data_IF_603338443711
#
_entry.id   IF_603338443711
#
_cell.length_a   1.000
_cell.length_b   1.000
_cell.length_c   1.000
_cell.angle_alpha   90.00
_cell.angle_beta   90.00
_cell.angle_gamma   90.00
#
_symmetry.space_group_name_H-M   'P 1'
#
loop_
_entity.id
_entity.type
_entity.pdbx_description
1 polymer ?
#
# COMPACT_ATOMS: atom_id res chain seq x y z
N UNK A 1 13.44 23.88 -9.40
CA UNK A 1 12.32 23.59 -9.52
C UNK A 1 11.58 22.16 -9.97
N UNK A 2 10.72 22.23 -9.41
CA UNK A 2 9.73 20.79 -9.25
C UNK A 2 9.40 20.30 -10.55
N UNK A 3 9.18 20.96 -11.52
CA UNK A 3 9.36 20.88 -13.04
C UNK A 3 9.90 20.16 -13.73
N UNK A 4 11.46 20.25 -13.25
CA UNK A 4 12.47 19.50 -13.89
C UNK A 4 12.46 17.98 -13.48
N UNK A 5 12.36 17.74 -11.77
CA UNK A 5 11.96 16.55 -11.87
C UNK A 5 11.02 15.69 -12.21
N UNK A 6 9.97 16.31 -12.61
CA UNK A 6 8.44 15.57 -13.22
C UNK A 6 8.92 14.87 -14.45
N UNK A 7 9.91 15.67 -15.50
CA UNK A 7 10.19 15.17 -16.11
C UNK A 7 11.43 14.29 -16.29
N UNK A 8 12.43 13.99 -15.23
CA UNK A 8 12.87 12.76 -15.08
C UNK A 8 12.24 11.71 -14.65
N UNK A 9 11.84 12.19 -13.61
CA UNK A 9 10.62 10.55 -13.46
C UNK A 9 9.70 10.21 -15.04
N UNK A 10 9.06 10.84 -15.51
CA UNK A 10 8.17 10.05 -16.41
C UNK A 10 9.46 8.85 -17.34
N UNK A 11 10.41 9.94 -17.53
CA UNK A 11 11.55 9.28 -18.62
C UNK A 11 12.14 8.15 -17.84
N UNK A 12 12.31 7.90 -16.61
CA UNK A 12 13.34 6.79 -16.10
C UNK A 12 11.72 6.03 -15.74
N UNK A 13 10.30 5.97 -15.51
CA UNK A 13 9.73 5.02 -15.54
C UNK A 13 9.08 4.77 -16.94
N UNK A 14 9.34 5.10 -17.78
CA UNK A 14 9.51 4.73 -19.45
C UNK A 14 10.43 3.42 -19.31
N UNK A 15 11.88 3.99 -18.71
CA UNK A 15 12.62 2.95 -19.30
C UNK A 15 12.39 2.02 -18.36
N UNK A 16 11.74 2.05 -16.97
CA UNK A 16 11.93 0.82 -16.07
C UNK A 16 10.62 -0.02 -16.27
N UNK A 17 10.24 0.47 -16.95
CA UNK A 17 8.37 0.22 -17.73
C UNK A 17 8.92 -1.37 -18.75
N UNK A 18 10.12 -0.97 -19.68
CA UNK A 18 10.44 -1.85 -20.46
C UNK A 18 10.78 -3.70 -19.72
N UNK A 19 11.17 -2.84 -18.46
CA UNK A 19 12.19 -4.39 -18.20
C UNK A 19 10.73 -5.10 -17.39
N UNK A 20 10.00 -4.12 -16.60
CA UNK A 20 9.04 -4.85 -15.10
C UNK A 20 7.82 -4.58 -15.84
N UNK A 21 6.73 -5.83 -15.12
CA UNK A 21 5.45 -5.34 -15.92
C UNK A 21 4.20 -4.42 -14.87
N UNK A 22 3.73 -3.76 -16.03
CA UNK A 22 3.06 -2.50 -15.42
C UNK A 22 2.26 -2.46 -13.74
N UNK A 23 1.89 -3.84 -13.67
CA UNK A 23 1.29 -4.61 -12.59
C UNK A 23 2.03 -4.27 -11.49
N UNK A 24 3.18 -4.88 -11.31
CA UNK A 24 4.42 -5.20 -10.80
C UNK A 24 5.13 -3.36 -10.11
N UNK A 25 4.87 -3.15 -11.35
CA UNK A 25 5.64 -1.35 -11.09
C UNK A 25 4.60 -0.99 -10.37
N UNK A 26 3.12 -0.69 -10.64
CA UNK A 26 2.57 -0.33 -9.92
C UNK A 26 2.16 -0.44 -8.19
N UNK A 27 2.46 -1.93 -8.14
CA UNK A 27 2.47 -2.65 -6.44
C UNK A 27 3.09 -1.99 -6.15
N UNK A 28 4.55 -1.64 -6.71
CA UNK A 28 5.49 -1.49 -5.88
C UNK A 28 6.25 0.07 -5.63
N UNK A 29 4.66 1.19 -6.17
CA UNK A 29 4.57 2.00 -6.49
C UNK A 29 3.66 2.69 -5.32
N UNK A 30 2.48 1.69 -4.92
CA UNK A 30 2.09 1.53 -3.72
C UNK A 30 2.36 0.81 -2.35
N UNK A 31 3.35 0.11 -2.87
CA UNK A 31 4.39 -0.63 -1.35
C UNK A 31 5.36 1.34 -0.84
N UNK A 32 5.21 2.09 -1.36
CA UNK A 32 5.64 2.91 -0.86
C UNK A 32 4.68 4.26 0.40
N UNK A 33 3.79 3.76 -0.37
CA UNK A 33 2.72 4.78 0.92
C UNK A 33 2.41 5.97 0.02
N UNK A 34 3.13 6.41 -1.06
CA UNK A 34 2.97 7.69 -1.64
C UNK A 34 1.93 7.95 -2.87
N UNK A 35 0.70 7.76 -2.41
CA UNK A 35 -0.57 8.01 -3.38
C UNK A 35 -0.15 9.12 -4.46
N UNK A 36 0.51 9.84 -4.60
CA UNK A 36 1.49 10.81 -5.54
C UNK A 36 2.23 10.51 -6.71
N UNK A 37 2.92 9.42 -5.95
CA UNK A 37 3.88 8.87 -6.48
C UNK A 37 3.10 7.96 -7.59
N UNK A 38 2.67 6.91 -6.99
CA UNK A 38 1.52 5.80 -7.35
C UNK A 38 0.56 6.49 -8.40
N UNK A 39 0.09 7.43 -8.64
CA UNK A 39 -0.49 8.22 -9.48
C UNK A 39 0.44 8.72 -10.57
N UNK A 40 1.07 9.01 -10.36
CA UNK A 40 2.34 9.41 -11.42
C UNK A 40 2.69 7.90 -12.21
N UNK A 41 3.24 7.03 -11.46
CA UNK A 41 3.48 5.34 -12.35
C UNK A 41 2.62 5.00 -12.89
N UNK A 42 1.28 4.72 -12.57
CA UNK A 42 -0.20 4.45 -13.51
C UNK A 42 -0.32 5.55 -14.61
N UNK A 43 -0.36 6.47 -14.86
CA UNK A 43 -0.03 7.41 -15.68
C UNK A 43 0.77 6.90 -16.94
N UNK A 44 2.20 7.15 -16.73
CA UNK A 44 3.53 6.76 -17.36
C UNK A 44 2.99 5.41 -17.71
N UNK A 45 2.46 4.52 -17.25
CA UNK A 45 2.26 3.10 -17.61
C UNK A 45 1.00 2.49 -18.31
N UNK A 46 0.10 3.70 -18.82
CA UNK A 46 -0.91 3.84 -19.36
C UNK A 46 -2.05 2.59 -18.45
N UNK A 47 -1.98 2.82 -17.64
CA UNK A 47 -3.44 2.24 -16.77
C UNK A 47 -4.25 3.16 -17.08
N UNK A 48 -5.66 2.15 -17.14
CA UNK A 48 -7.13 3.39 -17.18
C UNK A 48 -7.24 3.68 -15.95
N UNK A 49 -7.60 5.58 -16.27
CA UNK A 49 -7.53 6.02 -15.42
C UNK A 49 -8.62 5.88 -14.43
N UNK A 50 -9.90 5.21 -15.04
CA UNK A 50 -11.03 4.74 -14.18
C UNK A 50 -10.79 3.71 -13.34
N UNK A 51 -10.08 2.78 -13.15
CA UNK A 51 -9.73 1.91 -12.42
C UNK A 51 -9.01 2.23 -10.93
N UNK A 52 -7.44 3.08 -11.77
CA UNK A 52 -6.60 3.60 -10.43
C UNK A 52 -6.99 5.03 -9.22
N UNK A 53 -8.15 5.83 -10.37
CA UNK A 53 -8.25 7.27 -9.47
C UNK A 53 -9.27 7.04 -8.53
N UNK A 54 -9.97 5.74 -8.58
CA UNK A 54 -11.36 5.58 -7.41
C UNK A 54 -10.87 5.52 -6.60
N UNK A 55 -9.67 3.74 -6.55
CA UNK A 55 -8.80 3.17 -5.61
C UNK A 55 -8.48 4.35 -5.06
N UNK A 56 -7.54 5.34 -5.61
CA UNK A 56 -6.32 6.09 -5.10
C UNK A 56 -6.81 7.56 -4.23
N UNK A 57 -8.39 7.55 -4.87
CA UNK A 57 -9.20 8.75 -3.80
C UNK A 57 -9.89 7.88 -2.78
N UNK A 58 -10.19 6.62 -2.71
CA UNK A 58 -10.86 6.00 -1.69
C UNK A 58 -9.53 6.54 -0.92
N UNK A 59 -8.04 5.43 -0.99
CA UNK A 59 -7.16 5.64 -0.14
C UNK A 59 -6.52 7.05 0.61
N UNK A 60 -7.28 8.34 -0.13
CA UNK A 60 -6.95 9.38 0.70
C UNK A 60 -7.37 9.63 1.45
N UNK A 61 -9.02 9.38 1.47
CA UNK A 61 -9.98 9.76 2.46
C UNK A 61 -9.58 8.79 4.26
N UNK A 62 -9.26 8.37 3.69
CA UNK A 62 -8.87 6.85 4.87
C UNK A 62 -7.94 7.72 6.11
N UNK A 63 -8.83 7.61 6.84
CA UNK A 63 -7.75 7.90 8.15
C UNK A 63 -7.99 7.15 9.34
N UNK A 64 -7.30 6.86 10.41
CA UNK A 64 -5.65 7.47 10.59
C UNK A 64 -4.93 6.37 9.38
N UNK A 65 -3.54 7.51 9.17
CA UNK A 65 -2.79 6.97 8.04
C UNK A 65 -1.92 5.46 8.22
N UNK A 66 -1.89 4.91 9.56
CA UNK A 66 -1.83 3.47 10.30
C UNK A 66 -3.00 2.92 9.57
N UNK A 67 -4.15 3.15 9.21
CA UNK A 67 -5.21 2.57 8.44
C UNK A 67 -5.45 2.86 7.17
N UNK A 68 -4.49 3.40 6.57
CA UNK A 68 -4.85 4.27 5.19
C UNK A 68 -3.45 2.67 4.81
N UNK A 69 -2.56 2.83 5.59
CA UNK A 69 -1.48 1.74 4.80
C UNK A 69 -1.92 0.03 4.89
N UNK A 70 -2.50 -0.02 6.01
CA UNK A 70 -3.09 -1.20 6.00
C UNK A 70 -4.28 -1.18 4.87
N UNK A 71 -5.12 -0.50 4.61
CA UNK A 71 -5.38 -0.80 3.16
C UNK A 71 -5.34 -0.97 1.74
N UNK A 72 -4.14 -0.02 1.96
CA UNK A 72 -2.84 -0.33 0.44
C UNK A 72 -2.48 -1.93 0.61
N UNK A 73 -2.06 -2.43 1.61
CA UNK A 73 -1.57 -3.70 2.19
C UNK A 73 -2.26 -4.43 1.65
N UNK A 74 -3.84 -4.66 2.40
CA UNK A 74 -5.28 -5.13 1.80
C UNK A 74 -5.02 -5.20 0.09
N UNK A 75 -4.79 -4.18 -0.60
CA UNK A 75 -5.15 -4.14 -1.55
C UNK A 75 -4.03 -4.44 -2.58
N UNK A 76 -2.50 -4.32 -1.95
CA UNK A 76 -2.11 -5.04 -2.54
C UNK A 76 -1.32 -6.94 -2.69
N UNK A 77 -2.32 -7.42 -1.69
CA UNK A 77 -2.49 -9.07 -0.95
C UNK A 77 -1.34 -8.82 0.01
N UNK A 78 -0.56 -7.50 0.54
CA UNK A 78 0.85 -7.83 1.64
C UNK A 78 0.04 -8.25 2.87
N UNK A 79 -0.40 -9.28 3.67
CA UNK A 79 -1.13 -9.71 4.13
C UNK A 79 -0.15 -9.26 5.65
N UNK A 80 0.85 -9.62 5.55
CA UNK A 80 1.80 -9.22 6.57
C UNK A 80 2.11 -7.73 6.75
N UNK A 81 2.44 -7.12 5.94
CA UNK A 81 2.10 -5.46 5.91
C UNK A 81 0.61 -4.72 6.75
N UNK A 82 -0.04 -5.43 5.92
CA UNK A 82 -1.61 -4.81 6.59
C UNK A 82 -1.94 -5.03 8.02
N UNK A 83 -0.94 -6.73 8.50
CA UNK A 83 -1.39 -6.99 9.83
C UNK A 83 -0.51 -5.98 10.67
N UNK A 84 0.65 -5.58 10.28
CA UNK A 84 1.70 -4.62 10.59
C UNK A 84 1.05 -3.68 10.95
N UNK A 85 0.43 -2.91 9.95
CA UNK A 85 -0.09 -1.24 10.04
C UNK A 85 -1.20 -1.50 10.81
N UNK A 86 -2.37 -2.30 10.84
CA UNK A 86 -3.82 -2.68 11.57
C UNK A 86 -3.41 -2.68 13.18
N UNK A 87 -2.11 -3.78 13.33
CA UNK A 87 -2.12 -3.66 15.24
C UNK A 87 -1.14 -2.40 15.91
N UNK A 88 -0.70 -1.12 14.97
CA UNK A 88 -0.52 0.16 15.10
C UNK A 88 -1.87 0.85 15.35
N UNK A 89 -2.82 0.38 15.26
CA UNK A 89 -4.59 1.28 15.06
C UNK A 89 -5.52 0.66 16.12
N UNK A 90 -5.77 1.50 17.05
CA UNK A 90 -6.66 1.06 18.72
C UNK A 90 -8.14 1.20 17.94
N UNK A 91 -8.48 0.26 18.67
CA UNK A 91 -9.82 -0.39 18.13
C UNK A 91 -10.08 -1.23 17.13
N UNK A 92 -9.11 -1.50 16.96
CA UNK A 92 -9.19 -2.45 15.76
C UNK A 92 -8.97 -3.86 15.31
N UNK A 93 -8.21 -4.70 17.11
CA UNK A 93 -8.42 -5.95 17.31
C UNK A 93 -8.99 -7.22 16.59
N UNK A 94 -10.46 -7.01 16.96
CA UNK A 94 -11.44 -7.71 15.98
C UNK A 94 -10.93 -7.76 14.87
N UNK A 95 -10.61 -6.78 13.54
CA UNK A 95 -10.49 -6.65 12.64
C UNK A 95 -9.48 -7.52 12.16
N UNK A 96 -7.83 -7.50 12.77
CA UNK A 96 -6.91 -8.34 13.09
C UNK A 96 -6.77 -9.53 13.54
N UNK A 97 -8.14 -10.19 14.25
CA UNK A 97 -8.01 -11.86 14.52
C UNK A 97 -9.00 -12.13 13.62
N UNK A 98 -10.06 -11.18 13.32
CA UNK A 98 -10.20 -12.12 11.81
C UNK A 98 -8.90 -12.02 10.41
N UNK A 99 -8.37 -10.72 10.44
CA UNK A 99 -7.22 -10.67 9.40
C UNK A 99 -6.38 -12.17 9.70
N UNK A 100 -5.86 -12.57 10.82
CA UNK A 100 -5.35 -13.54 11.11
C UNK A 100 -5.75 -14.90 10.76
N UNK A 101 -6.61 -15.19 11.25
CA UNK A 101 -7.69 -16.28 11.20
C UNK A 101 -7.73 -16.84 9.04
N UNK A 102 -8.37 -15.25 8.86
CA UNK A 102 -8.57 -15.37 7.40
C UNK A 102 -7.36 -15.42 6.16
N UNK A 103 -6.33 -15.44 6.98
CA UNK A 103 -5.14 -15.28 6.12
C UNK A 103 -4.09 -16.46 6.57
N UNK A 104 -4.26 -17.30 8.01
CA UNK A 104 -3.54 -17.88 8.52
C UNK A 104 -2.18 -17.46 9.25
N UNK A 105 -2.21 -16.42 9.44
CA UNK A 105 -1.33 -15.05 9.62
C UNK A 105 -0.41 -15.60 11.12
N UNK A 106 -0.91 -16.85 12.06
CA UNK A 106 -0.46 -17.07 13.16
C UNK A 106 1.04 -16.37 13.80
N UNK A 107 1.97 -17.12 12.59
CA UNK A 107 3.22 -16.65 13.09
C UNK A 107 4.03 -15.57 13.09
N UNK A 108 3.07 -15.02 12.25
CA UNK A 108 3.72 -13.51 11.94
C UNK A 108 3.07 -12.57 12.98
N UNK A 109 1.86 -12.87 13.41
CA UNK A 109 0.95 -12.65 14.38
C UNK A 109 1.57 -12.30 15.66
N UNK A 110 2.15 -13.52 16.51
CA UNK A 110 3.20 -13.86 17.26
C UNK A 110 4.47 -12.46 17.58
N UNK A 111 5.14 -12.55 16.42
CA UNK A 111 6.51 -11.60 16.45
C UNK A 111 5.34 -10.22 16.13
N UNK A 112 4.27 -9.65 15.33
CA UNK A 112 3.82 -8.56 15.66
C UNK A 112 3.73 -8.03 16.52
N UNK A 113 3.04 -8.55 17.35
CA UNK A 113 2.38 -8.71 18.66
C UNK A 113 3.13 -8.73 20.13
N UNK A 114 4.10 -9.29 20.08
CA UNK A 114 5.32 -9.84 20.96
C UNK A 114 5.59 -8.39 21.38
N UNK A 115 5.67 -7.41 21.24
CA UNK A 115 6.40 -6.04 21.39
C UNK A 115 4.86 -5.13 21.66
N UNK A 116 4.01 -5.14 21.40
CA UNK A 116 2.68 -4.62 21.40
C UNK A 116 2.42 -4.54 22.92
N UNK A 117 2.50 -3.38 23.94
CA UNK A 117 2.34 -2.89 24.72
C UNK A 117 0.54 -3.15 24.48
N UNK A 118 -0.27 -3.64 23.36
CA UNK A 118 -1.70 -3.51 23.68
C UNK A 118 -2.20 -4.62 23.43
N UNK A 119 -1.33 -5.99 23.65
CA UNK A 119 -1.81 -7.22 23.71
C UNK A 119 -1.38 -8.02 24.59
N UNK A 120 -1.07 -7.38 25.62
CA UNK A 120 -0.66 -7.88 27.23
C UNK A 120 -1.93 -8.55 27.85
#
# INVERSE_FOLDING_TARGET
PAEKRDVYTRKWLHHVGFFVKEAELFDAALSTYDLHLTAQVAEASNRDPKEYLPLLNELRKVEPECYRKYRIDMVRSDWRGALQHLSLVDDKWEEAVALIRDKQLYSAALVICKDSSRYK
#
